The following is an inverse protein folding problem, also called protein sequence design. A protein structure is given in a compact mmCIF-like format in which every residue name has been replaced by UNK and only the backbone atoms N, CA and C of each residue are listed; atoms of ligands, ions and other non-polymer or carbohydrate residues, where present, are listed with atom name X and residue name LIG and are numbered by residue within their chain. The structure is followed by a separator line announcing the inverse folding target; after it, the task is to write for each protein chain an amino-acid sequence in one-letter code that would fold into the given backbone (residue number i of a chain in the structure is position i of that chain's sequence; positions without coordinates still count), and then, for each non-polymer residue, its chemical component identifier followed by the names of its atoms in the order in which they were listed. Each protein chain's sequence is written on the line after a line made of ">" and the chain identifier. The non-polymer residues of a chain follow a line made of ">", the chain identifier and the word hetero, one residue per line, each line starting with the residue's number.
data_IF_401947772252
#
_entry.id   IF_401947772252
#
_cell.length_a   1.000
_cell.length_b   1.000
_cell.length_c   1.000
_cell.angle_alpha   90.00
_cell.angle_beta   90.00
_cell.angle_gamma   90.00
#
_symmetry.space_group_name_H-M   'P 1'
#
loop_
_entity.id
_entity.type
_entity.pdbx_description
1 polymer ?
2 polymer ?
3 water ?
#
# COMPACT_ATOMS: atom_id res chain seq x y z
N UNK A 2 4.37 -8.85 14.56
CA UNK A 2 3.42 -9.60 15.37
C UNK A 2 2.17 -9.83 14.56
N UNK A 3 1.54 -11.00 14.74
CA UNK A 3 0.41 -11.40 13.89
C UNK A 3 -0.92 -10.78 14.31
N UNK A 4 -1.16 -10.68 15.60
CA UNK A 4 -2.48 -10.25 16.08
C UNK A 4 -2.75 -8.78 15.81
N UNK A 5 -1.81 -7.91 16.14
CA UNK A 5 -1.94 -6.50 15.82
C UNK A 5 -2.22 -6.19 14.38
N UNK A 6 -1.62 -6.96 13.50
CA UNK A 6 -1.96 -6.85 12.08
C UNK A 6 -3.40 -7.35 11.87
N UNK A 7 -3.65 -8.60 12.25
CA UNK A 7 -4.98 -9.20 12.24
C UNK A 7 -6.07 -8.26 12.74
N UNK A 8 -5.83 -7.66 13.88
CA UNK A 8 -6.88 -6.96 14.53
C UNK A 8 -7.09 -5.57 13.97
N UNK A 9 -6.28 -5.18 13.03
CA UNK A 9 -6.48 -3.88 12.40
C UNK A 9 -6.69 -3.96 10.89
N UNK A 10 -6.06 -4.94 10.25
CA UNK A 10 -6.20 -5.10 8.81
C UNK A 10 -6.82 -6.45 8.47
N UNK A 11 -7.98 -6.43 7.83
CA UNK A 11 -8.64 -7.67 7.41
C UNK A 11 -7.80 -8.34 6.31
N UNK A 12 -7.55 -9.64 6.47
CA UNK A 12 -6.85 -10.38 5.44
C UNK A 12 -7.84 -10.96 4.48
N UNK A 13 -7.75 -10.63 3.20
CA UNK A 13 -8.75 -11.14 2.25
C UNK A 13 -8.08 -11.82 1.06
N UNK A 14 -8.73 -12.87 0.55
CA UNK A 14 -8.11 -13.76 -0.42
C UNK A 14 -9.02 -13.94 -1.63
N UNK A 15 -8.45 -13.93 -2.84
CA UNK A 15 -9.26 -13.96 -4.05
C UNK A 15 -8.63 -14.89 -5.09
N UNK A 16 -9.47 -15.42 -5.97
CA UNK A 16 -9.00 -16.19 -7.08
C UNK A 16 -9.92 -15.99 -8.27
N UNK A 17 -9.32 -15.72 -9.44
CA UNK A 17 -10.09 -15.54 -10.68
C UNK A 17 -9.34 -16.15 -11.86
N UNK A 18 -10.08 -16.60 -12.88
CA UNK A 18 -9.40 -17.17 -14.05
C UNK A 18 -8.86 -16.08 -14.95
N UNK A 19 -7.75 -16.35 -15.64
CA UNK A 19 -7.24 -15.48 -16.70
C UNK A 19 -8.10 -15.54 -17.96
N UNK A 20 -8.15 -14.44 -18.72
CA UNK A 20 -8.83 -14.46 -20.01
C UNK A 20 -7.97 -15.23 -21.02
N UNK A 21 -8.65 -15.96 -21.92
CA UNK A 21 -8.06 -16.55 -23.14
C UNK A 21 -6.71 -15.96 -23.58
N UNK A 32 -11.58 -24.97 -23.00
CA UNK A 32 -10.17 -24.64 -22.85
C UNK A 32 -9.83 -24.54 -21.36
N UNK A 33 -8.60 -24.91 -20.97
CA UNK A 33 -8.27 -24.78 -19.56
C UNK A 33 -7.71 -23.40 -19.27
N UNK A 34 -8.13 -22.88 -18.14
CA UNK A 34 -7.85 -21.52 -17.75
C UNK A 34 -6.66 -21.54 -16.82
N UNK A 35 -5.89 -20.46 -16.83
CA UNK A 35 -4.92 -20.21 -15.79
C UNK A 35 -5.65 -19.50 -14.67
N UNK A 36 -5.04 -19.46 -13.49
CA UNK A 36 -5.67 -18.87 -12.34
C UNK A 36 -4.77 -17.83 -11.70
N UNK A 37 -5.37 -16.71 -11.33
CA UNK A 37 -4.72 -15.63 -10.59
C UNK A 37 -5.25 -15.62 -9.16
N UNK A 38 -4.35 -15.82 -8.20
CA UNK A 38 -4.63 -15.82 -6.76
C UNK A 38 -4.00 -14.60 -6.09
N UNK A 39 -4.69 -14.03 -5.11
CA UNK A 39 -4.15 -12.89 -4.38
C UNK A 39 -4.53 -12.93 -2.90
N UNK A 40 -3.57 -12.48 -2.09
CA UNK A 40 -3.74 -12.21 -0.68
C UNK A 40 -3.54 -10.70 -0.48
N UNK A 41 -4.62 -10.04 -0.07
CA UNK A 41 -4.61 -8.62 0.32
C UNK A 41 -4.51 -8.48 1.84
N UNK A 42 -3.51 -7.70 2.25
CA UNK A 42 -3.30 -7.35 3.65
C UNK A 42 -3.94 -5.99 3.82
N UNK A 43 -5.19 -5.98 4.28
CA UNK A 43 -6.02 -4.79 4.18
C UNK A 43 -6.21 -4.43 2.71
N UNK A 44 -6.06 -3.14 2.38
CA UNK A 44 -6.34 -2.64 1.03
C UNK A 44 -5.24 -2.95 -0.01
N UNK A 45 -4.07 -3.43 0.42
CA UNK A 45 -2.91 -3.55 -0.49
C UNK A 45 -2.43 -5.00 -0.59
N UNK A 46 -2.05 -5.40 -1.81
CA UNK A 46 -1.67 -6.79 -2.04
C UNK A 46 -0.40 -7.18 -1.29
N UNK A 47 -0.41 -8.39 -0.74
CA UNK A 47 0.74 -8.91 -0.01
C UNK A 47 1.37 -10.07 -0.74
N UNK A 48 0.53 -10.97 -1.27
CA UNK A 48 1.05 -12.11 -2.05
C UNK A 48 0.22 -12.32 -3.31
N UNK A 49 0.87 -12.78 -4.37
CA UNK A 49 0.20 -13.04 -5.63
C UNK A 49 0.74 -14.35 -6.20
N UNK A 50 -0.13 -15.16 -6.78
CA UNK A 50 0.26 -16.49 -7.23
C UNK A 50 -0.46 -16.77 -8.53
N UNK A 51 0.26 -17.23 -9.54
CA UNK A 51 -0.32 -17.41 -10.87
C UNK A 51 -0.05 -18.82 -11.34
N UNK A 52 -1.13 -19.56 -11.63
CA UNK A 52 -1.04 -20.99 -11.96
C UNK A 52 -1.61 -21.27 -13.34
N UNK A 53 -0.73 -21.57 -14.29
CA UNK A 53 -1.17 -21.82 -15.68
C UNK A 53 -1.09 -23.31 -16.00
N UNK A 54 -1.98 -23.79 -16.89
CA UNK A 54 -1.97 -25.21 -17.22
C UNK A 54 -0.61 -25.62 -17.75
N UNK A 55 -0.04 -26.70 -17.23
CA UNK A 55 1.19 -27.27 -17.76
C UNK A 55 2.37 -26.31 -17.65
N UNK A 56 2.31 -25.40 -16.67
CA UNK A 56 3.44 -24.50 -16.38
C UNK A 56 3.81 -24.55 -14.89
N UNK A 57 5.07 -24.24 -14.56
CA UNK A 57 5.39 -24.03 -13.14
C UNK A 57 4.64 -22.82 -12.60
N UNK A 58 4.37 -22.81 -11.29
CA UNK A 58 3.71 -21.66 -10.68
C UNK A 58 4.58 -20.42 -10.66
N UNK A 59 3.94 -19.26 -10.71
CA UNK A 59 4.60 -17.99 -10.48
C UNK A 59 4.20 -17.50 -9.07
N UNK A 60 5.19 -17.35 -8.19
CA UNK A 60 4.94 -16.82 -6.85
C UNK A 60 5.55 -15.45 -6.70
N UNK A 61 4.80 -14.55 -6.06
CA UNK A 61 5.16 -13.13 -6.01
C UNK A 61 4.87 -12.57 -4.63
N UNK A 62 5.85 -11.87 -4.06
CA UNK A 62 5.65 -11.29 -2.73
C UNK A 62 5.97 -9.80 -2.76
N UNK A 63 5.21 -9.04 -1.97
CA UNK A 63 5.39 -7.60 -1.89
C UNK A 63 6.84 -7.25 -1.54
N UNK A 64 7.31 -6.16 -2.13
CA UNK A 64 8.71 -5.80 -2.09
C UNK A 64 9.40 -6.34 -3.32
N UNK A 65 9.98 -7.53 -3.18
CA UNK A 65 10.75 -8.21 -4.23
C UNK A 65 10.10 -8.14 -5.61
N UNK A 66 8.80 -8.41 -5.66
CA UNK A 66 8.10 -8.60 -6.93
C UNK A 66 7.06 -7.52 -7.24
N UNK A 67 7.26 -6.32 -6.69
CA UNK A 67 6.28 -5.24 -6.83
C UNK A 67 5.89 -4.96 -8.30
N UNK A 68 6.87 -5.01 -9.21
CA UNK A 68 6.63 -4.64 -10.60
C UNK A 68 5.68 -5.61 -11.31
N UNK A 69 5.55 -6.82 -10.76
CA UNK A 69 4.68 -7.84 -11.34
C UNK A 69 3.36 -7.96 -10.58
N UNK A 70 3.17 -7.15 -9.55
CA UNK A 70 1.99 -7.31 -8.70
C UNK A 70 0.98 -6.20 -8.86
N UNK A 71 -0.26 -6.49 -8.48
CA UNK A 71 -1.35 -5.52 -8.58
C UNK A 71 -1.01 -4.24 -7.81
N UNK A 72 -1.13 -3.09 -8.45
CA UNK A 72 -0.79 -1.82 -7.80
C UNK A 72 -2.03 -1.10 -7.27
N UNK A 73 -3.20 -1.64 -7.55
CA UNK A 73 -4.45 -1.03 -7.17
C UNK A 73 -4.83 -1.30 -5.72
N UNK A 74 -5.57 -0.37 -5.15
CA UNK A 74 -6.19 -0.57 -3.85
C UNK A 74 -7.23 -1.65 -4.07
N UNK A 75 -7.51 -2.46 -3.06
CA UNK A 75 -8.47 -3.55 -3.23
C UNK A 75 -9.81 -3.02 -3.72
N UNK A 76 -10.22 -1.91 -3.12
CA UNK A 76 -11.51 -1.29 -3.45
C UNK A 76 -11.62 -0.95 -4.94
N UNK A 77 -10.50 -0.60 -5.54
CA UNK A 77 -10.46 -0.23 -6.97
C UNK A 77 -10.51 -1.41 -7.94
N UNK A 78 -10.13 -2.59 -7.49
CA UNK A 78 -9.95 -3.74 -8.38
C UNK A 78 -11.28 -4.28 -8.88
N UNK A 79 -12.32 -4.09 -8.10
CA UNK A 79 -13.61 -4.71 -8.38
C UNK A 79 -13.70 -6.16 -7.90
N UNK A 80 -12.62 -6.68 -7.32
CA UNK A 80 -12.59 -8.05 -6.79
C UNK A 80 -13.70 -8.27 -5.76
N UNK A 81 -13.95 -7.24 -4.95
CA UNK A 81 -14.94 -7.40 -3.89
C UNK A 81 -16.36 -7.37 -4.43
N UNK A 82 -16.50 -7.08 -5.71
CA UNK A 82 -17.82 -7.02 -6.34
C UNK A 82 -18.01 -8.09 -7.43
N UNK A 83 -17.06 -9.01 -7.55
CA UNK A 83 -17.17 -10.14 -8.47
C UNK A 83 -17.64 -11.35 -7.71
N UNK A 84 -18.87 -11.77 -7.98
CA UNK A 84 -19.47 -12.89 -7.28
C UNK A 84 -18.66 -14.16 -7.47
N UNK A 85 -18.19 -14.74 -6.38
CA UNK A 85 -17.43 -15.97 -6.46
C UNK A 85 -15.92 -15.77 -6.43
N UNK A 86 -15.46 -14.52 -6.47
CA UNK A 86 -14.02 -14.27 -6.49
C UNK A 86 -13.37 -14.49 -5.13
N UNK A 87 -14.06 -14.16 -4.04
CA UNK A 87 -13.43 -14.28 -2.73
C UNK A 87 -13.40 -15.72 -2.23
N UNK A 88 -12.28 -16.10 -1.62
CA UNK A 88 -12.07 -17.46 -1.14
C UNK A 88 -11.65 -17.47 0.33
N UNK A 89 -11.68 -18.66 0.94
CA UNK A 89 -11.20 -18.85 2.31
C UNK A 89 -9.70 -18.69 2.38
N UNK A 90 -9.17 -18.13 3.49
CA UNK A 90 -7.73 -18.06 3.74
C UNK A 90 -7.02 -19.38 3.46
N UNK A 91 -7.60 -20.48 3.94
CA UNK A 91 -6.99 -21.81 3.78
C UNK A 91 -6.95 -22.26 2.32
N UNK A 92 -7.93 -21.86 1.52
CA UNK A 92 -7.90 -22.22 0.10
C UNK A 92 -6.70 -21.60 -0.61
N UNK A 93 -6.36 -20.37 -0.23
CA UNK A 93 -5.13 -19.74 -0.74
C UNK A 93 -3.89 -20.42 -0.17
N UNK A 94 -3.87 -20.57 1.16
CA UNK A 94 -2.71 -21.07 1.86
C UNK A 94 -2.27 -22.45 1.40
N UNK A 95 -3.23 -23.35 1.20
CA UNK A 95 -2.91 -24.73 0.85
C UNK A 95 -2.15 -24.76 -0.49
N UNK A 96 -2.58 -23.93 -1.43
CA UNK A 96 -1.96 -23.92 -2.75
C UNK A 96 -0.63 -23.16 -2.68
N UNK A 97 -0.61 -22.03 -1.99
CA UNK A 97 0.65 -21.30 -1.73
C UNK A 97 1.75 -22.21 -1.14
N UNK A 98 1.38 -22.98 -0.11
CA UNK A 98 2.31 -23.87 0.54
C UNK A 98 2.71 -25.02 -0.37
N UNK A 99 1.75 -25.59 -1.09
CA UNK A 99 2.06 -26.68 -2.02
C UNK A 99 3.08 -26.25 -3.08
N UNK A 100 3.03 -24.99 -3.50
CA UNK A 100 3.88 -24.49 -4.56
C UNK A 100 5.24 -24.01 -4.05
N UNK A 101 5.48 -24.15 -2.75
CA UNK A 101 6.76 -23.74 -2.19
C UNK A 101 6.80 -22.30 -1.71
N UNK A 102 5.62 -21.74 -1.45
CA UNK A 102 5.52 -20.33 -1.05
C UNK A 102 6.21 -19.98 0.25
N UNK A 103 6.24 -20.90 1.20
CA UNK A 103 6.90 -20.64 2.48
C UNK A 103 8.39 -20.40 2.29
N UNK A 104 9.06 -21.30 1.56
CA UNK A 104 10.47 -21.16 1.30
C UNK A 104 10.71 -19.91 0.47
N UNK A 105 9.82 -19.64 -0.49
CA UNK A 105 9.96 -18.47 -1.34
C UNK A 105 9.96 -17.16 -0.53
N UNK A 106 8.96 -17.02 0.33
CA UNK A 106 8.85 -15.83 1.16
C UNK A 106 9.96 -15.77 2.19
N UNK A 107 10.28 -16.90 2.77
CA UNK A 107 11.35 -16.95 3.72
C UNK A 107 12.68 -16.51 3.13
N UNK A 108 12.96 -16.96 1.93
CA UNK A 108 14.17 -16.52 1.22
C UNK A 108 14.15 -15.02 0.96
N UNK A 109 12.99 -14.50 0.56
CA UNK A 109 12.86 -13.06 0.33
C UNK A 109 13.08 -12.25 1.62
N UNK A 110 12.63 -12.78 2.75
CA UNK A 110 12.86 -12.17 4.05
C UNK A 110 14.34 -12.19 4.41
N UNK A 111 14.97 -13.32 4.15
CA UNK A 111 16.35 -13.50 4.52
C UNK A 111 17.24 -12.54 3.74
N UNK A 112 16.92 -12.35 2.49
CA UNK A 112 17.70 -11.51 1.60
C UNK A 112 17.31 -10.03 1.70
N UNK A 113 16.39 -9.70 2.61
CA UNK A 113 15.93 -8.33 2.84
C UNK A 113 15.26 -7.71 1.60
N UNK A 114 14.57 -8.56 0.82
CA UNK A 114 13.81 -8.11 -0.36
C UNK A 114 12.30 -8.00 -0.13
N UNK A 115 11.80 -8.57 0.96
CA UNK A 115 10.37 -8.64 1.25
C UNK A 115 9.89 -7.45 2.08
N UNK A 116 8.84 -6.78 1.61
CA UNK A 116 8.19 -5.77 2.43
C UNK A 116 7.42 -6.45 3.55
N UNK A 117 7.53 -5.91 4.77
CA UNK A 117 6.81 -6.49 5.91
C UNK A 117 5.30 -6.44 5.69
N UNK A 118 4.65 -7.58 5.84
CA UNK A 118 3.20 -7.69 5.66
C UNK A 118 2.70 -8.68 6.68
N UNK A 119 1.39 -8.90 6.71
CA UNK A 119 0.84 -9.98 7.49
C UNK A 119 1.46 -11.36 7.20
N UNK A 120 1.79 -11.62 5.93
CA UNK A 120 2.38 -12.89 5.52
C UNK A 120 3.79 -13.11 6.11
N UNK A 121 4.59 -12.05 6.12
CA UNK A 121 5.92 -12.15 6.73
C UNK A 121 5.79 -12.32 8.24
N UNK A 122 4.79 -11.65 8.83
CA UNK A 122 4.54 -11.78 10.26
C UNK A 122 4.18 -13.23 10.58
N UNK A 123 3.46 -13.85 9.65
CA UNK A 123 3.10 -15.25 9.75
C UNK A 123 4.35 -16.12 9.77
N UNK A 124 5.39 -15.72 9.02
CA UNK A 124 6.61 -16.53 9.04
C UNK A 124 7.61 -16.14 10.14
N UNK A 125 7.30 -15.12 10.93
CA UNK A 125 8.23 -14.68 11.97
C UNK A 125 8.29 -15.75 13.07
N UNK A 126 7.21 -16.53 13.15
CA UNK A 126 7.15 -17.74 13.97
C UNK A 126 8.43 -18.58 13.93
N UNK B 1 -16.83 5.45 -10.78
CA UNK B 1 -15.66 5.19 -11.61
C UNK B 1 -15.25 3.73 -11.84
N UNK B 2 -15.25 3.30 -13.12
CA UNK B 2 -14.79 1.96 -13.50
C UNK B 2 -13.69 2.00 -14.55
N UNK B 3 -12.95 3.09 -14.54
CA UNK B 3 -11.72 3.09 -15.25
C UNK B 3 -10.80 2.16 -14.46
N UNK B 4 -10.96 2.10 -13.13
CA UNK B 4 -9.97 1.39 -12.31
C UNK B 4 -10.09 -0.12 -12.52
N UNK B 5 -11.32 -0.58 -12.73
CA UNK B 5 -11.54 -1.99 -13.03
C UNK B 5 -11.08 -2.33 -14.45
N UNK B 6 -11.19 -1.37 -15.36
CA UNK B 6 -10.56 -1.51 -16.67
C UNK B 6 -9.05 -1.71 -16.51
N UNK B 7 -8.47 -0.91 -15.64
CA UNK B 7 -7.04 -0.98 -15.34
C UNK B 7 -6.68 -2.36 -14.80
N UNK B 8 -7.54 -2.89 -13.94
CA UNK B 8 -7.33 -4.22 -13.38
C UNK B 8 -7.38 -5.28 -14.48
N UNK B 9 -8.31 -5.10 -15.43
CA UNK B 9 -8.40 -5.98 -16.59
C UNK B 9 -7.12 -6.00 -17.43
N UNK B 10 -6.62 -4.81 -17.76
CA UNK B 10 -5.37 -4.69 -18.52
C UNK B 10 -4.20 -5.35 -17.78
N UNK B 11 -4.16 -5.12 -16.48
CA UNK B 11 -3.17 -5.73 -15.61
C UNK B 11 -3.22 -7.27 -15.72
N UNK B 12 -4.42 -7.82 -15.62
CA UNK B 12 -4.56 -9.27 -15.72
C UNK B 12 -4.13 -9.78 -17.10
N UNK B 13 -4.39 -8.99 -18.14
CA UNK B 13 -4.03 -9.45 -19.47
C UNK B 13 -2.50 -9.50 -19.65
N UNK B 14 -1.79 -8.54 -19.07
CA UNK B 14 -0.33 -8.58 -19.15
C UNK B 14 0.25 -9.71 -18.29
N UNK B 15 -0.33 -9.91 -17.10
CA UNK B 15 0.10 -11.02 -16.28
C UNK B 15 -0.11 -12.33 -17.02
N UNK B 16 -1.24 -12.44 -17.71
CA UNK B 16 -1.60 -13.66 -18.43
C UNK B 16 -0.53 -13.90 -19.47
N UNK B 17 0.07 -12.87 -20.00
CA UNK B 17 1.15 -13.07 -20.93
C UNK B 17 2.46 -13.41 -20.29
N UNK B 18 2.60 -13.08 -19.03
CA UNK B 18 3.90 -13.32 -18.38
C UNK B 18 4.35 -14.80 -18.29
N UNK B 19 3.45 -15.74 -18.55
CA UNK B 19 3.79 -17.17 -18.46
C UNK B 19 4.25 -17.83 -19.76
N UNK B 20 4.16 -17.14 -20.89
CA UNK B 20 4.49 -17.77 -22.16
C UNK B 20 5.99 -18.04 -22.29
N UNK B 21 6.77 -17.44 -21.40
CA UNK B 21 8.22 -17.64 -21.36
C UNK B 21 8.61 -18.83 -20.49
N UNK B 22 7.63 -19.38 -19.78
CA UNK B 22 7.88 -20.46 -18.84
C UNK B 22 7.93 -21.80 -19.57
N UNK B 23 8.76 -22.73 -19.08
CA UNK B 23 8.78 -24.04 -19.74
C UNK B 23 7.53 -24.85 -19.46
N UNK B 24 7.14 -25.69 -20.41
CA UNK B 24 6.07 -26.64 -20.18
C UNK B 24 6.50 -27.78 -19.27
N UNK B 25 5.60 -28.17 -18.36
CA UNK B 25 5.86 -29.32 -17.50
C UNK B 25 5.99 -30.57 -18.34
N UNK B 26 5.19 -30.64 -19.40
CA UNK B 26 5.12 -31.80 -20.29
C UNK B 26 6.38 -31.96 -21.16
N UNK B 27 7.04 -30.84 -21.44
CA UNK B 27 8.26 -30.80 -22.25
C UNK B 27 8.71 -29.36 -22.48
N UNK C 10 -5.03 10.04 -11.44
CA UNK C 10 -3.62 9.99 -11.09
C UNK C 10 -3.01 11.34 -10.84
N UNK C 11 -3.85 12.32 -10.61
CA UNK C 11 -3.38 13.62 -10.30
C UNK C 11 -2.70 13.55 -8.93
N UNK C 12 -1.59 14.23 -8.85
CA UNK C 12 -0.84 14.37 -7.60
C UNK C 12 -1.31 15.65 -6.91
N UNK C 13 -1.87 15.51 -5.71
CA UNK C 13 -2.42 16.68 -5.02
C UNK C 13 -1.90 16.78 -3.60
N UNK C 14 -1.71 18.01 -3.15
CA UNK C 14 -1.00 18.26 -1.91
C UNK C 14 -1.84 19.17 -1.03
N UNK C 15 -1.86 18.89 0.27
CA UNK C 15 -2.72 19.64 1.17
C UNK C 15 -1.99 19.93 2.47
N UNK C 16 -2.41 20.95 3.18
CA UNK C 16 -1.85 21.31 4.47
C UNK C 16 -3.03 21.82 5.31
N UNK C 17 -3.21 21.34 6.54
CA UNK C 17 -4.21 21.93 7.44
C UNK C 17 -3.73 21.96 8.89
N UNK C 18 -4.20 22.95 9.69
CA UNK C 18 -3.74 22.98 11.09
C UNK C 18 -4.46 21.95 11.93
N UNK C 19 -3.77 21.38 12.92
CA UNK C 19 -4.41 20.52 13.89
C UNK C 19 -5.31 21.40 14.76
N UNK C 20 -6.38 20.83 15.30
CA UNK C 20 -7.28 21.60 16.17
C UNK C 20 -6.58 21.95 17.48
N UNK C 21 -5.79 21.00 17.99
CA UNK C 21 -4.78 21.25 19.02
C UNK C 21 -4.04 19.95 19.35
N UNK C 32 -1.92 31.75 19.37
CA UNK C 32 -1.49 30.39 19.69
C UNK C 32 -0.76 29.73 18.52
N UNK C 33 0.12 28.81 18.84
CA UNK C 33 0.94 28.10 17.88
C UNK C 33 0.12 26.98 17.31
N UNK C 34 0.25 26.75 16.01
CA UNK C 34 -0.47 25.64 15.38
C UNK C 34 0.49 24.53 14.99
N UNK C 35 0.04 23.29 15.10
CA UNK C 35 0.75 22.21 14.46
C UNK C 35 0.17 22.07 13.07
N UNK C 36 0.90 21.45 12.16
CA UNK C 36 0.45 21.34 10.78
C UNK C 36 0.49 19.92 10.29
N UNK C 37 -0.56 19.54 9.57
CA UNK C 37 -0.65 18.25 8.91
C UNK C 37 -0.54 18.47 7.39
N UNK C 38 0.50 17.89 6.77
CA UNK C 38 0.77 17.96 5.33
C UNK C 38 0.56 16.60 4.68
N UNK C 39 0.04 16.61 3.48
CA UNK C 39 -0.19 15.35 2.79
C UNK C 39 0.07 15.47 1.30
N UNK C 40 0.64 14.39 0.76
CA UNK C 40 0.74 14.18 -0.68
C UNK C 40 -0.11 12.96 -1.05
N UNK C 41 -1.18 13.22 -1.81
CA UNK C 41 -2.07 12.20 -2.37
C UNK C 41 -1.67 11.84 -3.79
N UNK C 42 -1.45 10.55 -3.99
CA UNK C 42 -1.17 9.95 -5.29
C UNK C 42 -2.49 9.43 -5.84
N UNK C 43 -3.16 10.27 -6.65
CA UNK C 43 -4.54 10.02 -6.98
C UNK C 43 -5.36 10.00 -5.69
N UNK C 44 -6.19 8.97 -5.52
CA UNK C 44 -7.08 8.90 -4.36
C UNK C 44 -6.38 8.59 -3.04
N UNK C 45 -5.14 8.11 -3.11
CA UNK C 45 -4.53 7.53 -1.92
C UNK C 45 -3.29 8.25 -1.45
N UNK C 46 -3.19 8.43 -0.15
CA UNK C 46 -2.05 9.17 0.40
C UNK C 46 -0.73 8.42 0.19
N UNK C 47 0.30 9.17 -0.18
CA UNK C 47 1.62 8.60 -0.45
C UNK C 47 2.63 9.08 0.57
N UNK C 48 2.55 10.35 0.92
CA UNK C 48 3.42 10.86 1.97
C UNK C 48 2.62 11.70 2.95
N UNK C 49 3.03 11.67 4.21
CA UNK C 49 2.35 12.44 5.24
C UNK C 49 3.42 13.06 6.13
N UNK C 50 3.22 14.32 6.51
CA UNK C 50 4.23 15.06 7.25
C UNK C 50 3.56 15.91 8.32
N UNK C 51 4.03 15.83 9.55
CA UNK C 51 3.37 16.53 10.64
C UNK C 51 4.39 17.37 11.35
N UNK C 52 4.13 18.68 11.43
CA UNK C 52 5.10 19.63 11.97
C UNK C 52 4.52 20.40 13.13
N UNK C 53 5.01 20.13 14.34
CA UNK C 53 4.51 20.79 15.53
C UNK C 53 5.52 21.82 15.97
N UNK C 54 5.04 22.93 16.54
CA UNK C 54 5.98 23.97 16.95
C UNK C 54 6.96 23.43 17.98
N UNK C 55 8.25 23.70 17.77
CA UNK C 55 9.29 23.36 18.74
C UNK C 55 9.41 21.85 18.95
N UNK C 56 9.02 21.08 17.93
CA UNK C 56 9.19 19.63 17.93
C UNK C 56 9.91 19.19 16.66
N UNK C 57 10.60 18.04 16.71
CA UNK C 57 11.10 17.44 15.47
C UNK C 57 9.95 17.06 14.54
N UNK C 58 10.18 17.09 13.21
CA UNK C 58 9.15 16.68 12.25
C UNK C 58 8.83 15.19 12.33
N UNK C 59 7.58 14.84 12.02
CA UNK C 59 7.18 13.44 11.81
C UNK C 59 6.99 13.24 10.31
N UNK C 60 7.79 12.33 9.74
CA UNK C 60 7.70 11.99 8.32
C UNK C 60 7.18 10.57 8.17
N UNK C 61 6.28 10.37 7.22
CA UNK C 61 5.58 9.10 7.07
C UNK C 61 5.41 8.75 5.60
N UNK C 62 5.72 7.51 5.22
CA UNK C 62 5.55 7.08 3.84
C UNK C 62 4.72 5.80 3.72
N UNK C 63 3.98 5.69 2.62
CA UNK C 63 3.12 4.52 2.37
C UNK C 63 3.90 3.20 2.45
N UNK C 64 3.24 2.17 2.97
CA UNK C 64 3.90 0.92 3.29
C UNK C 64 4.35 0.97 4.74
N UNK C 65 5.57 1.43 4.94
CA UNK C 65 6.23 1.53 6.25
C UNK C 65 5.33 2.08 7.35
N UNK C 66 4.65 3.19 7.04
CA UNK C 66 3.93 3.94 8.06
C UNK C 66 2.42 3.88 7.87
N UNK C 67 1.94 2.81 7.23
CA UNK C 67 0.50 2.69 6.93
C UNK C 67 -0.38 2.88 8.17
N UNK C 68 0.08 2.35 9.29
CA UNK C 68 -0.72 2.38 10.52
C UNK C 68 -0.89 3.80 11.10
N UNK C 69 0.01 4.69 10.72
CA UNK C 69 -0.06 6.10 11.14
C UNK C 69 -0.62 7.01 10.05
N UNK C 70 -0.99 6.46 8.92
CA UNK C 70 -1.40 7.32 7.81
C UNK C 70 -2.89 7.24 7.51
N UNK C 71 -3.38 8.26 6.81
CA UNK C 71 -4.79 8.35 6.47
C UNK C 71 -5.23 7.14 5.65
N UNK C 72 -6.32 6.51 6.07
CA UNK C 72 -6.84 5.33 5.38
C UNK C 72 -7.99 5.70 4.44
N UNK C 73 -8.43 6.95 4.51
CA UNK C 73 -9.51 7.42 3.66
C UNK C 73 -8.97 7.88 2.31
N UNK C 74 -9.75 7.72 1.25
CA UNK C 74 -9.35 8.33 0.01
C UNK C 74 -9.59 9.83 0.00
N UNK C 75 -8.99 10.49 -0.97
CA UNK C 75 -9.07 11.94 -0.99
C UNK C 75 -10.51 12.46 -0.96
N UNK C 76 -11.40 11.85 -1.75
CA UNK C 76 -12.80 12.27 -1.77
C UNK C 76 -13.48 12.11 -0.41
N UNK C 77 -13.12 11.07 0.30
CA UNK C 77 -13.72 10.84 1.57
C UNK C 77 -13.30 11.79 2.67
N UNK C 78 -12.12 12.37 2.54
CA UNK C 78 -11.56 13.24 3.59
C UNK C 78 -12.26 14.58 3.67
N UNK C 79 -12.78 15.06 2.54
CA UNK C 79 -13.33 16.40 2.50
C UNK C 79 -12.26 17.48 2.30
N UNK C 80 -11.00 17.09 2.17
CA UNK C 80 -9.91 18.06 1.96
C UNK C 80 -10.15 18.97 0.77
N UNK C 81 -10.74 18.41 -0.29
CA UNK C 81 -10.95 19.18 -1.53
C UNK C 81 -12.08 20.21 -1.40
N UNK C 82 -12.78 20.18 -0.28
CA UNK C 82 -13.86 21.12 -0.02
C UNK C 82 -13.54 22.06 1.15
N UNK C 83 -12.31 21.98 1.66
CA UNK C 83 -11.85 22.90 2.69
C UNK C 83 -11.09 24.03 1.99
N UNK C 84 -11.70 25.20 1.95
CA UNK C 84 -11.12 26.34 1.23
C UNK C 84 -9.76 26.70 1.80
N UNK C 85 -8.73 26.69 0.95
CA UNK C 85 -7.39 27.06 1.39
C UNK C 85 -6.51 25.89 1.77
N UNK C 86 -7.07 24.69 1.80
CA UNK C 86 -6.29 23.50 2.20
C UNK C 86 -5.31 23.04 1.11
N UNK C 87 -5.67 23.17 -0.16
CA UNK C 87 -4.78 22.67 -1.22
C UNK C 87 -3.62 23.64 -1.47
N UNK C 88 -2.42 23.08 -1.66
CA UNK C 88 -1.20 23.85 -1.80
C UNK C 88 -0.42 23.45 -3.05
N UNK C 89 0.58 24.25 -3.41
CA UNK C 89 1.46 23.88 -4.52
C UNK C 89 2.30 22.67 -4.14
N UNK C 90 2.54 21.78 -5.11
CA UNK C 90 3.50 20.68 -4.91
C UNK C 90 4.80 21.22 -4.34
N UNK C 91 5.29 22.32 -4.84
CA UNK C 91 6.55 22.83 -4.37
C UNK C 91 6.52 23.22 -2.91
N UNK C 92 5.39 23.73 -2.44
CA UNK C 92 5.26 24.05 -1.02
C UNK C 92 5.39 22.82 -0.12
N UNK C 93 4.86 21.70 -0.54
CA UNK C 93 5.08 20.45 0.16
C UNK C 93 6.52 19.99 0.03
N UNK C 94 7.00 19.98 -1.20
CA UNK C 94 8.32 19.40 -1.43
C UNK C 94 9.41 20.16 -0.70
N UNK C 95 9.31 21.47 -0.61
CA UNK C 95 10.36 22.28 -0.01
C UNK C 95 10.55 21.87 1.44
N UNK C 96 9.45 21.67 2.11
CA UNK C 96 9.47 21.35 3.53
C UNK C 96 9.82 19.87 3.73
N UNK C 97 9.21 18.99 2.93
CA UNK C 97 9.56 17.56 2.94
C UNK C 97 11.07 17.36 2.82
N UNK C 98 11.68 18.02 1.84
CA UNK C 98 13.10 17.91 1.63
C UNK C 98 13.89 18.55 2.76
N UNK C 99 13.46 19.74 3.21
CA UNK C 99 14.18 20.38 4.31
C UNK C 99 14.23 19.50 5.56
N UNK C 100 13.18 18.71 5.78
CA UNK C 100 13.09 17.86 6.97
C UNK C 100 13.77 16.50 6.81
N UNK C 101 14.41 16.28 5.67
CA UNK C 101 15.14 15.04 5.44
C UNK C 101 14.28 13.96 4.80
N UNK C 102 13.20 14.37 4.13
CA UNK C 102 12.24 13.44 3.55
C UNK C 102 12.78 12.56 2.46
N UNK C 103 13.69 13.10 1.65
CA UNK C 103 14.28 12.33 0.57
C UNK C 103 15.08 11.17 1.15
N UNK C 104 15.91 11.43 2.15
CA UNK C 104 16.68 10.34 2.75
C UNK C 104 15.76 9.33 3.46
N UNK C 105 14.71 9.83 4.11
CA UNK C 105 13.75 8.97 4.80
C UNK C 105 13.09 7.98 3.82
N UNK C 106 12.60 8.55 2.72
CA UNK C 106 11.94 7.73 1.70
C UNK C 106 12.92 6.80 0.98
N UNK C 107 14.11 7.27 0.69
CA UNK C 107 15.09 6.43 0.05
C UNK C 107 15.53 5.23 0.91
N UNK C 108 15.73 5.47 2.18
CA UNK C 108 16.01 4.43 3.11
C UNK C 108 14.88 3.40 3.12
N UNK C 109 13.65 3.86 3.12
CA UNK C 109 12.52 2.97 3.12
C UNK C 109 12.42 2.17 1.85
N UNK C 110 12.80 2.76 0.75
CA UNK C 110 12.85 2.09 -0.52
C UNK C 110 13.98 1.04 -0.52
N UNK C 111 15.12 1.43 -0.03
CA UNK C 111 16.27 0.56 0.04
C UNK C 111 16.01 -0.64 0.88
N UNK C 112 15.31 -0.47 1.99
CA UNK C 112 14.99 -1.52 2.97
C UNK C 112 13.74 -2.28 2.60
N UNK C 113 13.12 -1.89 1.47
CA UNK C 113 11.88 -2.46 0.94
C UNK C 113 10.68 -2.27 1.86
N UNK C 114 10.70 -1.22 2.67
CA UNK C 114 9.54 -1.00 3.54
C UNK C 114 8.56 -0.07 2.87
N UNK C 115 9.00 0.60 1.81
CA UNK C 115 8.14 1.55 1.12
C UNK C 115 7.34 0.87 0.02
N UNK C 116 6.03 1.04 0.06
CA UNK C 116 5.17 0.61 -1.04
C UNK C 116 5.38 1.56 -2.19
N UNK C 117 5.49 1.04 -3.43
CA UNK C 117 5.66 1.94 -4.58
C UNK C 117 4.51 2.94 -4.79
N UNK C 118 4.87 4.21 -4.96
CA UNK C 118 3.93 5.30 -5.22
C UNK C 118 4.56 6.25 -6.23
N UNK C 119 3.84 7.31 -6.60
CA UNK C 119 4.40 8.36 -7.44
C UNK C 119 5.64 8.92 -6.77
N UNK C 120 5.59 9.00 -5.44
CA UNK C 120 6.70 9.53 -4.66
C UNK C 120 7.97 8.67 -4.78
N UNK C 121 7.85 7.34 -4.72
CA UNK C 121 9.03 6.49 -4.90
C UNK C 121 9.52 6.54 -6.34
N UNK C 122 8.59 6.64 -7.29
CA UNK C 122 8.94 6.76 -8.69
C UNK C 122 9.77 8.02 -8.96
N UNK C 123 9.46 9.10 -8.24
CA UNK C 123 10.23 10.33 -8.37
C UNK C 123 11.69 10.18 -7.99
N UNK C 124 11.99 9.28 -7.05
CA UNK C 124 13.36 9.06 -6.58
C UNK C 124 14.16 8.03 -7.36
N UNK C 125 13.60 7.52 -8.46
CA UNK C 125 14.23 6.39 -9.15
C UNK C 125 15.62 6.67 -9.71
N UNK C 126 15.97 7.93 -9.93
CA UNK C 126 17.35 8.32 -10.24
C UNK C 126 18.37 7.62 -9.33
N UNK D 1 -19.79 10.45 3.26
CA UNK D 1 -19.99 11.87 3.11
C UNK D 1 -19.80 12.60 4.43
N UNK D 2 -20.89 12.74 5.17
CA UNK D 2 -20.85 13.27 6.53
C UNK D 2 -19.95 12.39 7.39
N UNK D 3 -20.24 11.10 7.38
CA UNK D 3 -19.58 10.17 8.27
C UNK D 3 -18.08 10.03 7.93
N UNK D 4 -17.72 10.00 6.65
CA UNK D 4 -16.30 9.85 6.30
C UNK D 4 -15.47 11.07 6.69
N UNK D 5 -16.03 12.25 6.52
CA UNK D 5 -15.33 13.46 6.92
C UNK D 5 -15.24 13.55 8.45
N UNK D 6 -16.28 13.06 9.14
CA UNK D 6 -16.20 12.91 10.59
C UNK D 6 -15.01 12.04 10.97
N UNK D 7 -14.87 10.92 10.27
CA UNK D 7 -13.78 9.98 10.52
C UNK D 7 -12.42 10.63 10.29
N UNK D 8 -12.32 11.46 9.25
CA UNK D 8 -11.09 12.19 9.00
C UNK D 8 -10.76 13.15 10.15
N UNK D 9 -11.78 13.83 10.68
CA UNK D 9 -11.61 14.69 11.86
C UNK D 9 -11.06 13.91 13.06
N UNK D 10 -11.64 12.75 13.33
CA UNK D 10 -11.13 11.89 14.41
C UNK D 10 -9.68 11.45 14.18
N UNK D 11 -9.38 11.09 12.92
CA UNK D 11 -8.02 10.71 12.52
C UNK D 11 -7.02 11.83 12.82
N UNK D 12 -7.37 13.05 12.44
CA UNK D 12 -6.49 14.19 12.71
C UNK D 12 -6.32 14.44 14.20
N UNK D 13 -7.38 14.26 14.95
CA UNK D 13 -7.29 14.54 16.38
C UNK D 13 -6.38 13.49 17.05
N UNK D 14 -6.37 12.28 16.52
CA UNK D 14 -5.43 11.26 17.01
C UNK D 14 -3.99 11.52 16.57
N UNK D 15 -3.80 11.96 15.32
CA UNK D 15 -2.48 12.36 14.86
C UNK D 15 -1.89 13.52 15.65
N UNK D 16 -2.73 14.47 16.06
CA UNK D 16 -2.27 15.64 16.81
C UNK D 16 -1.56 15.22 18.10
N UNK D 17 -1.97 14.09 18.65
CA UNK D 17 -1.40 13.48 19.85
C UNK D 17 0.01 12.95 19.67
N UNK D 18 0.36 12.62 18.42
CA UNK D 18 1.59 11.88 18.13
C UNK D 18 2.88 12.65 18.45
N UNK D 19 2.77 13.95 18.69
CA UNK D 19 3.95 14.75 19.01
C UNK D 19 4.22 14.81 20.50
N UNK D 20 3.27 14.32 21.31
CA UNK D 20 3.40 14.37 22.76
C UNK D 20 4.57 13.54 23.26
N UNK D 21 5.04 12.60 22.42
CA UNK D 21 6.16 11.74 22.80
C UNK D 21 7.51 12.33 22.38
N UNK D 22 7.47 13.40 21.57
CA UNK D 22 8.68 14.03 21.05
C UNK D 22 9.23 15.08 22.02
N UNK D 23 10.57 15.25 22.06
CA UNK D 23 11.22 16.27 22.89
C UNK D 23 11.07 17.67 22.31
N UNK D 24 11.04 18.70 23.15
CA UNK D 24 11.08 20.07 22.68
C UNK D 24 12.46 20.47 22.14
N UNK D 25 12.48 21.22 21.03
CA UNK D 25 13.75 21.72 20.51
C UNK D 25 14.40 22.67 21.51
N UNK D 26 13.56 23.45 22.20
CA UNK D 26 14.04 24.44 23.16
C UNK D 26 14.57 23.81 24.45
N UNK D 27 14.02 22.64 24.78
CA UNK D 27 14.36 21.87 25.97
C UNK D 27 13.46 20.65 26.09
#
# INVERSE_FOLDING_TARGET
>A
ARQREIEMNRQQRFFRIPFIRPADQYKDPQSKKKGWWYAHFDGPWIARQMELHPDKPPILLVAGKDDMEMCELNLEETGLTRKRGAEILPRQFEEIWERCGGIQYLQNAIESRQARPTYATAMLQSLLK
>B
GVTSEGKFDKFLEERAKAADRLPNLSS
>C
ARQREIEMNRQQRFFRIPFIRPADQYKDPQSKKKGWWYAHFDGPWIARQMELHPDKPPILLVAGKDDMEMCELNLEETGLTRKRGAEILPRQFEEIWERCGGIQYLQNAIESRQARPTYATAMLQSLLK
>D
GVTSEGKFDKFLEERAKAADRLPNLSS
#
